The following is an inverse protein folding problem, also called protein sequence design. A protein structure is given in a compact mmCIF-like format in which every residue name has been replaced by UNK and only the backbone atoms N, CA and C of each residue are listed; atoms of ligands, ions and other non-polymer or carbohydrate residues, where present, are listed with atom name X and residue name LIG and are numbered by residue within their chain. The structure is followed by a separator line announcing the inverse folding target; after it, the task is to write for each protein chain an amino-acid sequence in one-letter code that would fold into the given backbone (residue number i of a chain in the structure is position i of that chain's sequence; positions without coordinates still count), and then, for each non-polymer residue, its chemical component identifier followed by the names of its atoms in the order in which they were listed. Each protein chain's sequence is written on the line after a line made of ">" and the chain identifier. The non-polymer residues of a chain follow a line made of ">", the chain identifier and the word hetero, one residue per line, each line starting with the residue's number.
data_IF_001422614923
#
_entry.id   IF_001422614923
#
_cell.length_a   1.000
_cell.length_b   1.000
_cell.length_c   1.000
_cell.angle_alpha   90.00
_cell.angle_beta   90.00
_cell.angle_gamma   90.00
#
_symmetry.space_group_name_H-M   'P 1'
#
loop_
_entity.id
_entity.type
_entity.pdbx_description
1 polymer ?
#
# COMPACT_ATOMS: atom_id res chain seq x y z
N UNK A 1 36.43 64.76 27.38
CA UNK A 1 35.07 63.45 27.00
C UNK A 1 36.22 62.09 26.99
N UNK A 2 35.85 61.13 28.34
CA UNK A 2 34.83 60.76 29.13
C UNK A 2 34.58 59.48 28.03
N UNK A 3 35.13 58.30 28.18
CA UNK A 3 34.83 56.93 28.92
C UNK A 3 33.79 56.36 27.87
N UNK A 4 33.58 54.76 28.16
CA UNK A 4 34.10 53.81 28.93
C UNK A 4 34.30 52.74 28.51
N UNK A 5 34.62 51.59 28.31
CA UNK A 5 34.44 50.07 28.76
C UNK A 5 32.79 49.63 28.96
N UNK A 6 32.39 48.66 28.06
CA UNK A 6 31.95 47.50 28.77
C UNK A 6 32.01 46.39 28.09
N UNK A 7 32.08 45.06 27.94
CA UNK A 7 31.62 43.98 28.19
C UNK A 7 30.37 43.41 27.04
N UNK A 8 30.81 42.49 25.98
CA UNK A 8 30.30 40.95 26.44
C UNK A 8 31.22 40.23 25.35
N UNK A 9 31.81 38.95 25.67
CA UNK A 9 31.86 38.08 25.16
C UNK A 9 30.53 36.86 25.19
N UNK A 10 30.37 36.62 23.86
CA UNK A 10 29.45 34.68 23.60
C UNK A 10 29.87 34.64 22.76
N UNK A 11 30.34 33.42 23.14
CA UNK A 11 30.70 32.06 21.79
C UNK A 11 29.53 31.27 21.31
N UNK A 12 29.46 31.65 20.25
CA UNK A 12 28.82 29.96 19.46
C UNK A 12 29.11 30.12 18.05
N UNK A 13 30.29 28.72 18.32
CA UNK A 13 30.93 28.38 17.46
C UNK A 13 29.70 27.19 16.47
N UNK A 14 29.11 27.75 15.22
CA UNK A 14 29.05 27.32 14.40
C UNK A 14 29.97 26.25 13.67
N UNK A 15 30.21 24.84 13.89
CA UNK A 15 30.92 24.40 12.49
C UNK A 15 30.96 24.24 11.23
N UNK A 16 32.13 24.15 10.51
CA UNK A 16 31.86 24.71 8.97
C UNK A 16 31.28 23.73 8.07
N UNK A 17 30.41 24.25 7.52
CA UNK A 17 29.80 23.65 6.29
C UNK A 17 31.21 23.46 4.93
N UNK A 18 32.14 22.86 4.83
CA UNK A 18 33.03 22.78 3.39
C UNK A 18 32.18 22.59 2.26
N UNK A 19 32.26 23.70 1.18
CA UNK A 19 31.64 23.43 0.04
C UNK A 19 32.51 22.71 -0.70
N UNK A 20 32.58 21.80 -1.55
CA UNK A 20 33.02 20.57 -2.36
C UNK A 20 31.90 21.29 -3.98
N UNK A 21 32.62 21.94 -4.76
CA UNK A 21 32.16 22.11 -6.15
C UNK A 21 32.72 21.36 -7.25
N UNK A 22 31.15 20.62 -7.87
CA UNK A 22 31.85 20.77 -9.52
C UNK A 22 31.88 18.78 -9.84
N UNK A 23 31.19 18.35 -10.33
CA UNK A 23 30.74 17.27 -11.39
C UNK A 23 29.40 17.35 -12.15
N UNK A 24 29.28 17.51 -13.16
CA UNK A 24 28.30 17.78 -14.16
C UNK A 24 28.33 15.88 -14.51
N UNK A 25 27.74 14.93 -14.70
CA UNK A 25 27.66 14.16 -15.00
C UNK A 25 26.18 13.63 -14.97
N UNK A 26 25.61 13.78 -16.66
CA UNK A 26 24.16 13.81 -17.17
C UNK A 26 23.94 12.22 -17.19
N UNK A 27 22.07 11.74 -17.38
CA UNK A 27 21.55 10.71 -17.56
C UNK A 27 21.41 9.63 -17.03
N UNK A 28 20.16 9.21 -16.89
CA UNK A 28 19.81 7.37 -17.04
C UNK A 28 20.06 6.86 -15.59
N UNK A 29 19.20 6.97 -14.63
CA UNK A 29 18.46 5.58 -14.05
C UNK A 29 17.62 5.56 -12.90
N UNK A 30 16.12 6.07 -13.13
CA UNK A 30 15.43 6.42 -12.01
C UNK A 30 14.23 5.18 -12.49
N UNK A 31 14.39 4.20 -13.01
CA UNK A 31 13.64 2.73 -13.27
C UNK A 31 14.08 1.84 -12.22
N UNK A 32 13.65 1.59 -11.39
CA UNK A 32 14.05 0.27 -10.79
C UNK A 32 13.57 0.18 -9.55
N UNK A 33 12.54 -0.56 -8.75
CA UNK A 33 12.33 -2.21 -9.36
C UNK A 33 11.24 -2.75 -8.47
N UNK A 34 10.51 -3.11 -8.85
CA UNK A 34 9.94 -4.58 -7.89
C UNK A 34 10.89 -5.47 -7.61
N UNK A 35 11.43 -5.79 -6.66
CA UNK A 35 12.31 -7.14 -6.04
C UNK A 35 11.99 -7.94 -7.38
N UNK A 36 13.26 -8.32 -7.71
CA UNK A 36 13.27 -9.43 -8.29
C UNK A 36 12.72 -10.89 -7.96
N UNK A 37 12.84 -11.30 -6.40
CA UNK A 37 11.91 -11.77 -5.69
C UNK A 37 10.39 -12.35 -6.24
N UNK A 38 10.05 -10.33 -5.54
CA UNK A 38 8.65 -10.93 -5.82
C UNK A 38 8.10 -10.70 -7.35
N UNK A 39 8.72 -10.07 -8.54
CA UNK A 39 8.68 -10.81 -9.60
C UNK A 39 9.07 -12.07 -9.91
N UNK A 40 9.61 -13.06 -9.40
CA UNK A 40 10.06 -14.30 -9.80
C UNK A 40 8.45 -15.19 -8.94
N UNK A 41 8.45 -15.22 -7.77
CA UNK A 41 7.44 -15.69 -6.95
C UNK A 41 5.89 -15.34 -7.57
N UNK A 42 6.07 -15.17 -8.75
CA UNK A 42 4.56 -15.07 -9.58
C UNK A 42 5.02 -16.48 -10.76
N UNK A 43 4.47 -17.36 -11.05
CA UNK A 43 4.70 -18.56 -11.36
C UNK A 43 3.27 -18.81 -12.06
N UNK A 44 3.50 -18.33 -13.62
CA UNK A 44 2.39 -19.33 -14.34
C UNK A 44 3.15 -18.75 -15.67
N UNK A 45 4.43 -18.38 -16.28
CA UNK A 45 5.16 -18.34 -17.21
C UNK A 45 6.70 -19.12 -16.67
N UNK A 46 7.35 -20.19 -17.64
CA UNK A 46 8.24 -20.34 -17.22
C UNK A 46 9.81 -19.93 -17.10
N UNK A 47 10.99 -20.63 -17.14
CA UNK A 47 12.18 -19.41 -16.57
C UNK A 47 12.56 -19.47 -18.19
N UNK A 48 11.39 -19.63 -19.31
CA UNK A 48 12.20 -18.74 -20.73
C UNK A 48 11.30 -18.37 -21.18
N UNK A 49 10.04 -18.17 -20.46
CA UNK A 49 9.46 -17.20 -20.85
C UNK A 49 8.23 -17.51 -22.02
N UNK A 50 7.64 -18.35 -22.12
CA UNK A 50 6.70 -19.25 -22.64
C UNK A 50 5.20 -19.20 -22.03
N UNK A 51 4.18 -19.07 -22.78
CA UNK A 51 2.60 -19.12 -22.14
C UNK A 51 2.54 -20.12 -22.05
N UNK A 52 1.11 -20.37 -20.48
CA UNK A 52 0.72 -21.75 -20.36
C UNK A 52 -0.76 -21.62 -20.95
N UNK A 53 -1.39 -22.37 -21.78
CA UNK A 53 -2.54 -22.89 -22.61
C UNK A 53 -3.74 -22.38 -21.82
N UNK A 54 -5.50 -22.80 -21.86
CA UNK A 54 -6.11 -21.93 -22.08
C UNK A 54 -6.75 -21.71 -20.19
N UNK A 55 -6.16 -22.34 -19.60
CA UNK A 55 -6.46 -21.50 -17.90
C UNK A 55 -5.76 -20.27 -17.64
N UNK A 56 -5.78 -19.42 -18.91
CA UNK A 56 -5.39 -17.81 -18.88
C UNK A 56 -5.98 -17.12 -17.95
N UNK A 57 -7.26 -17.11 -17.64
CA UNK A 57 -8.02 -16.20 -16.90
C UNK A 57 -7.01 -15.73 -15.22
N UNK A 58 -6.05 -17.01 -14.72
CA UNK A 58 -4.97 -16.89 -13.85
C UNK A 58 -3.84 -15.96 -14.42
N UNK A 59 -3.90 -16.21 -15.35
CA UNK A 59 -2.06 -15.28 -16.32
C UNK A 59 -2.98 -13.33 -16.59
N UNK A 60 -4.01 -12.82 -17.07
CA UNK A 60 -4.68 -11.90 -17.01
C UNK A 60 -4.67 -11.36 -15.77
N UNK A 61 -5.20 -11.84 -15.13
CA UNK A 61 -5.67 -11.28 -13.70
C UNK A 61 -4.13 -10.71 -12.73
N UNK A 62 -3.09 -11.89 -13.06
CA UNK A 62 -2.02 -11.62 -12.27
C UNK A 62 -1.52 -10.80 -12.87
N UNK A 63 -1.87 -10.53 -14.60
CA UNK A 63 -0.48 -9.36 -15.13
C UNK A 63 -1.21 -8.20 -14.39
N UNK A 64 -2.71 -8.49 -14.33
CA UNK A 64 -3.57 -6.79 -14.06
C UNK A 64 -2.97 -6.44 -12.26
N UNK A 65 -3.17 -7.76 -11.72
CA UNK A 65 -2.46 -7.51 -10.40
C UNK A 65 -1.06 -6.89 -10.00
N UNK A 66 0.41 -7.41 -10.82
CA UNK A 66 0.84 -6.81 -10.97
C UNK A 66 1.09 -5.55 -11.45
N UNK A 67 0.33 -5.04 -12.59
CA UNK A 67 0.16 -4.02 -13.25
C UNK A 67 -0.22 -2.58 -12.02
N UNK A 68 -1.14 -2.84 -11.37
CA UNK A 68 -1.51 -2.59 -9.91
C UNK A 68 -0.46 -2.17 -8.86
N UNK A 69 0.21 -3.17 -8.61
CA UNK A 69 0.96 -2.86 -7.64
C UNK A 69 2.33 -1.87 -8.05
N UNK A 70 2.69 -2.16 -9.36
CA UNK A 70 3.61 -1.84 -10.14
C UNK A 70 3.69 0.21 -9.93
N UNK A 71 2.06 0.26 -10.33
CA UNK A 71 1.74 1.74 -10.23
C UNK A 71 1.00 2.00 -9.02
N UNK A 72 1.00 1.32 -7.66
CA UNK A 72 0.78 2.24 -6.74
C UNK A 72 2.04 2.48 -6.22
N UNK A 73 3.60 1.74 -6.57
CA UNK A 73 4.88 1.99 -5.88
C UNK A 73 5.37 3.49 -6.76
N UNK A 74 4.74 3.02 -7.96
CA UNK A 74 5.08 4.51 -8.88
C UNK A 74 4.35 6.21 -8.64
N UNK A 75 3.36 5.63 -7.73
CA UNK A 75 2.48 6.95 -6.95
C UNK A 75 1.42 6.83 -8.40
N UNK A 76 1.13 6.38 -9.17
CA UNK A 76 0.28 6.46 -9.83
C UNK A 76 -1.09 5.86 -9.51
N UNK A 77 -1.53 6.31 -8.59
CA UNK A 77 -2.55 5.79 -7.79
C UNK A 77 -4.44 5.70 -8.65
N UNK A 78 -4.48 6.50 -9.75
CA UNK A 78 -5.43 5.91 -10.93
C UNK A 78 -5.45 4.90 -11.54
N UNK A 79 -4.69 4.68 -11.76
CA UNK A 79 -4.00 3.27 -12.62
C UNK A 79 -4.14 2.03 -11.67
N UNK A 80 -3.28 2.37 -10.86
CA UNK A 80 -3.28 1.16 -9.40
C UNK A 80 -4.87 1.27 -8.89
N UNK A 81 -5.51 1.81 -9.30
CA UNK A 81 -7.26 1.64 -8.20
C UNK A 81 -7.70 0.97 -9.35
N UNK A 82 -8.44 1.47 -10.84
CA UNK A 82 -8.39 0.70 -12.12
C UNK A 82 -7.98 -0.46 -11.96
N UNK A 83 -6.98 -0.95 -11.91
CA UNK A 83 -6.16 -2.29 -11.71
C UNK A 83 -6.65 -3.40 -10.99
N UNK A 84 -6.87 -2.99 -9.65
CA UNK A 84 -6.94 -3.30 -8.43
C UNK A 84 -8.68 -4.04 -8.63
N UNK A 85 -9.29 -2.90 -9.34
CA UNK A 85 -10.80 -3.65 -9.69
C UNK A 85 -11.35 -3.80 -10.16
N UNK A 86 -10.68 -4.14 -11.86
CA UNK A 86 -10.32 -4.94 -12.39
C UNK A 86 -9.99 -6.50 -12.06
N UNK A 87 -8.90 -6.80 -11.10
CA UNK A 87 -8.71 -8.01 -10.16
C UNK A 87 -9.92 -8.34 -9.22
N UNK A 88 -10.30 -7.78 -8.65
CA UNK A 88 -12.10 -7.57 -7.63
C UNK A 88 -12.90 -8.19 -9.19
N UNK A 89 -13.28 -7.63 -10.08
CA UNK A 89 -13.96 -7.95 -11.00
C UNK A 89 -14.02 -9.27 -11.44
N UNK A 90 -12.97 -9.87 -11.81
CA UNK A 90 -12.15 -10.89 -11.94
C UNK A 90 -12.05 -11.79 -11.34
N UNK A 91 -12.40 -12.55 -9.86
CA UNK A 91 -11.92 -12.93 -9.00
C UNK A 91 -13.25 -12.85 -7.95
N UNK A 92 -13.40 -14.15 -7.10
CA UNK A 92 -14.72 -14.19 -6.11
C UNK A 92 -13.71 -14.11 -4.67
N UNK A 93 -14.18 -13.11 -3.43
CA UNK A 93 -13.82 -13.01 -2.44
C UNK A 93 -12.34 -12.82 -1.95
N UNK A 94 -11.93 -12.32 -2.90
CA UNK A 94 -10.11 -11.77 -3.27
C UNK A 94 -10.09 -10.49 -1.84
N UNK A 95 -9.88 -11.28 -0.90
CA UNK A 95 -9.49 -10.08 0.36
C UNK A 95 -8.38 -9.17 0.23
N UNK A 96 -6.98 -10.10 -0.56
CA UNK A 96 -6.02 -9.40 -0.89
C UNK A 96 -6.08 -7.79 -1.65
N UNK A 97 -6.93 -8.37 -2.65
CA UNK A 97 -7.01 -7.00 -3.87
C UNK A 97 -7.39 -5.67 -2.72
N UNK A 98 -9.11 -6.16 -2.30
CA UNK A 98 -9.30 -5.38 -1.66
C UNK A 98 -9.26 -4.30 -0.44
N UNK A 99 -7.24 -5.45 0.55
CA UNK A 99 -7.06 -4.72 1.16
C UNK A 99 -5.85 -3.92 0.40
N UNK A 100 -5.66 -3.87 -0.85
CA UNK A 100 -4.65 -3.37 -1.20
C UNK A 100 -5.02 -2.70 -2.25
N UNK A 101 -6.30 -2.01 -2.58
CA UNK A 101 -7.56 -1.11 -3.15
C UNK A 101 -7.48 -0.19 -1.77
N UNK A 102 -7.51 -0.66 -0.49
CA UNK A 102 -7.56 0.40 0.36
C UNK A 102 -6.49 0.92 0.94
N UNK A 103 -5.36 0.68 0.71
CA UNK A 103 -4.09 0.95 0.46
C UNK A 103 -4.10 2.25 -0.62
N UNK A 104 -4.07 1.57 -2.03
CA UNK A 104 -4.57 2.97 -2.75
C UNK A 104 -5.46 4.23 -2.34
N UNK A 105 -6.62 3.93 -2.16
CA UNK A 105 -7.43 5.04 -1.13
C UNK A 105 -6.77 5.43 -0.82
N UNK A 106 -6.50 5.21 0.36
CA UNK A 106 -5.65 5.92 1.69
C UNK A 106 -4.37 6.71 1.19
N UNK A 107 -3.71 6.19 0.48
CA UNK A 107 -2.64 7.30 -0.21
C UNK A 107 -2.78 8.39 -1.51
N UNK A 108 -4.27 7.80 -1.74
CA UNK A 108 -4.93 9.53 -2.26
C UNK A 108 -5.92 10.15 -1.67
N UNK A 109 -5.97 9.96 0.10
CA UNK A 109 -6.09 10.42 0.80
C UNK A 109 -7.70 10.45 0.89
N UNK A 110 -8.37 9.26 0.06
CA UNK A 110 -10.20 8.61 -0.18
C UNK A 110 -9.96 7.92 1.47
N UNK A 111 -10.76 8.72 2.79
CA UNK A 111 -10.58 8.36 3.67
C UNK A 111 -11.38 7.23 3.98
N UNK A 112 -12.79 7.16 3.66
CA UNK A 112 -13.90 6.70 3.45
C UNK A 112 -14.07 5.70 2.16
N UNK A 113 -13.77 5.92 1.09
CA UNK A 113 -13.13 4.78 0.38
C UNK A 113 -12.31 3.55 1.04
N UNK A 114 -11.02 4.11 1.55
CA UNK A 114 -10.36 3.01 2.00
C UNK A 114 -10.86 2.51 3.35
N UNK A 115 -11.37 2.69 4.23
CA UNK A 115 -12.36 2.00 4.92
C UNK A 115 -13.44 1.21 4.65
N UNK A 116 -14.40 1.32 3.35
CA UNK A 116 -14.90 0.76 2.77
C UNK A 116 -14.12 -0.69 2.26
N UNK A 117 -13.25 -0.60 1.27
CA UNK A 117 -12.08 -1.55 0.76
C UNK A 117 -11.69 -2.44 1.96
N UNK A 118 -11.19 -1.96 2.78
CA UNK A 118 -10.39 -2.68 4.45
C UNK A 118 -11.62 -3.50 5.00
N UNK A 119 -12.87 -3.07 4.97
CA UNK A 119 -14.08 -3.96 5.79
C UNK A 119 -14.65 -4.58 4.55
N UNK A 120 -14.44 -4.72 3.37
CA UNK A 120 -14.69 -5.48 2.38
C UNK A 120 -13.88 -6.65 2.45
N UNK A 121 -12.49 -6.29 2.25
CA UNK A 121 -11.36 -7.26 3.00
C UNK A 121 -11.79 -8.20 4.06
N UNK A 122 -12.18 -7.76 5.20
CA UNK A 122 -12.01 -8.20 6.49
C UNK A 122 -13.60 -8.88 7.16
N UNK A 123 -14.19 -8.53 5.66
CA UNK A 123 -16.06 -9.39 6.31
C UNK A 123 -15.55 -10.65 5.17
N UNK A 124 -14.71 -10.67 4.06
CA UNK A 124 -14.71 -11.93 3.49
C UNK A 124 -13.88 -12.60 4.90
N UNK A 125 -12.51 -12.19 5.02
CA UNK A 125 -11.90 -13.09 5.70
C UNK A 125 -13.18 -13.84 7.34
N UNK A 126 -13.50 -13.16 7.50
CA UNK A 126 -14.76 -12.95 8.54
C UNK A 126 -15.78 -14.28 8.44
N UNK A 127 -15.79 -13.88 7.37
CA UNK A 127 -16.82 -15.38 6.27
C UNK A 127 -16.05 -16.68 6.09
N UNK A 128 -14.66 -16.56 6.04
CA UNK A 128 -13.95 -17.76 6.10
C UNK A 128 -13.64 -18.04 7.11
N UNK A 129 -14.19 -17.76 8.32
CA UNK A 129 -13.99 -17.88 9.63
C UNK A 129 -12.45 -17.61 10.34
N UNK A 130 -11.74 -17.02 9.21
CA UNK A 130 -10.58 -16.48 10.05
C UNK A 130 -10.59 -15.26 10.67
N UNK A 131 -11.37 -14.97 11.56
CA UNK A 131 -11.65 -13.58 12.45
C UNK A 131 -10.01 -12.98 13.03
N UNK A 132 -9.13 -13.92 13.73
CA UNK A 132 -8.10 -13.66 13.47
C UNK A 132 -6.85 -12.49 13.20
N UNK A 133 -7.45 -12.64 12.00
CA UNK A 133 -6.65 -11.95 10.69
C UNK A 133 -7.40 -10.45 10.73
N UNK A 134 -8.31 -10.21 11.28
CA UNK A 134 -9.04 -9.04 10.74
C UNK A 134 -8.32 -8.36 11.60
N UNK A 135 -8.32 -8.02 13.16
CA UNK A 135 -7.81 -7.28 14.41
C UNK A 135 -7.04 -5.71 14.03
N UNK A 136 -6.19 -6.08 12.72
CA UNK A 136 -5.15 -4.76 12.58
C UNK A 136 -6.26 -4.28 11.26
N UNK A 137 -7.18 -4.89 10.84
CA UNK A 137 -7.96 -4.28 9.65
C UNK A 137 -8.99 -3.17 10.73
N UNK A 138 -9.43 -4.18 11.64
CA UNK A 138 -10.55 -3.48 12.70
C UNK A 138 -9.72 -1.91 13.48
N UNK A 139 -9.00 -2.06 13.66
CA UNK A 139 -7.83 -0.63 14.07
C UNK A 139 -7.75 0.26 13.31
N UNK A 140 -7.54 -0.26 12.11
CA UNK A 140 -6.89 1.17 10.84
C UNK A 140 -8.63 1.52 10.65
N UNK A 141 -9.50 0.87 10.32
CA UNK A 141 -10.56 1.41 10.18
C UNK A 141 -11.25 1.87 11.30
N UNK A 142 -10.84 2.05 12.75
CA UNK A 142 -11.59 3.16 13.50
C UNK A 142 -11.02 4.47 13.27
N UNK A 143 -9.44 4.01 12.46
CA UNK A 143 -9.05 5.65 12.47
C UNK A 143 -9.56 6.10 10.98
N UNK A 144 -10.02 5.30 10.34
CA UNK A 144 -10.49 6.02 8.88
C UNK A 144 -12.06 6.10 9.26
N UNK A 145 -13.33 5.49 9.64
CA UNK A 145 -14.19 5.63 9.76
C UNK A 145 -14.56 4.51 10.67
N UNK A 146 -15.02 5.30 12.11
CA UNK A 146 -15.79 4.49 12.86
C UNK A 146 -16.99 3.61 12.44
N UNK A 147 -17.44 4.26 11.71
CA UNK A 147 -19.19 3.41 11.20
C UNK A 147 -18.61 2.03 11.10
N UNK A 148 -17.60 1.96 10.37
CA UNK A 148 -17.81 0.83 9.00
C UNK A 148 -16.97 -0.65 10.49
N UNK A 149 -16.33 0.09 11.27
CA UNK A 149 -15.66 -0.95 12.33
C UNK A 149 -16.76 -1.31 13.15
N UNK A 150 -17.73 -0.41 13.32
CA UNK A 150 -18.44 -1.35 14.38
C UNK A 150 -19.59 -2.54 13.04
N UNK A 151 -19.75 -2.07 12.38
CA UNK A 151 -20.50 -2.68 11.00
C UNK A 151 -19.66 -4.07 11.18
N UNK A 152 -18.34 -4.12 11.00
CA UNK A 152 -17.45 -5.30 10.83
C UNK A 152 -17.53 -6.02 12.65
N UNK A 153 -17.71 -4.77 13.13
CA UNK A 153 -17.66 -6.06 14.88
C UNK A 153 -18.66 -6.72 14.88
N UNK A 154 -19.99 -6.01 14.53
CA UNK A 154 -21.61 -6.85 14.43
C UNK A 154 -21.41 -8.05 13.62
N UNK A 155 -20.93 -7.94 12.70
CA UNK A 155 -20.63 -9.36 11.43
C UNK A 155 -19.99 -10.27 12.53
N UNK A 156 -18.67 -9.72 13.27
CA UNK A 156 -18.12 -10.75 13.80
C UNK A 156 -18.88 -11.51 14.74
N UNK A 157 -19.44 -10.69 15.71
CA UNK A 157 -20.76 -11.38 16.48
C UNK A 157 -21.72 -12.16 16.24
N UNK A 158 -22.39 -11.69 14.48
CA UNK A 158 -23.55 -12.48 14.16
C UNK A 158 -22.61 -13.75 13.86
N UNK A 159 -21.65 -13.63 13.03
CA UNK A 159 -20.86 -14.99 12.61
C UNK A 159 -20.40 -15.79 13.83
N UNK A 160 -20.13 -15.50 15.13
CA UNK A 160 -19.97 -16.76 16.09
C UNK A 160 -20.66 -17.09 16.74
N UNK A 161 -22.19 -16.28 16.92
CA UNK A 161 -23.20 -16.74 17.12
C UNK A 161 -24.02 -17.87 16.67
N UNK A 162 -23.58 -17.91 15.28
CA UNK A 162 -24.03 -18.96 14.14
C UNK A 162 -23.24 -20.27 14.48
N UNK A 163 -22.33 -20.23 14.93
CA UNK A 163 -21.05 -21.15 15.51
C UNK A 163 -21.32 -22.01 16.64
N UNK A 164 -21.87 -21.32 17.30
CA UNK A 164 -22.63 -21.78 18.50
C UNK A 164 -23.72 -22.49 18.66
#
# INVERSE_FOLDING_TARGET
>A
MQAGSDKLVASTQQPPVVPVPGEKMAGEAANKFVPEEVARQLDNVDENGQVIDPSMQSGDIRATWIKARKSFYQRNYELSEQSYLKVIEDTEDNFDAYGELGNVYFNQGKKTQAAAAYYEAAAILVRKGQVQRVKSLMGLMRHLDKSKAEELQKLIDATQKKAA
#
